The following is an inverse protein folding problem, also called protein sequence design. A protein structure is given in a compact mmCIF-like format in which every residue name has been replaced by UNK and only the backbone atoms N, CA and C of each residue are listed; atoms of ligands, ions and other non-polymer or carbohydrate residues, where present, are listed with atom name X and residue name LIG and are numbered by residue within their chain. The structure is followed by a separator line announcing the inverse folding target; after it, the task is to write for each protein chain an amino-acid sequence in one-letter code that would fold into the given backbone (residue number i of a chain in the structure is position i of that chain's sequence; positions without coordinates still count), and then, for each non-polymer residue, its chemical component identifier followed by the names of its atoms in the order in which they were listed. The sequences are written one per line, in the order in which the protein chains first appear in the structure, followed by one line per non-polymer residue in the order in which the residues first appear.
data_IF_302378473389
#
_entry.id   IF_302378473389
#
_cell.length_a   1.000
_cell.length_b   1.000
_cell.length_c   1.000
_cell.angle_alpha   90.00
_cell.angle_beta   90.00
_cell.angle_gamma   90.00
#
_symmetry.space_group_name_H-M   'P 1'
#
loop_
_entity.id
_entity.type
_entity.pdbx_description
1 polymer ?
#
# COMPACT_ATOMS: atom_id res chain seq x y z
N UNK A 1 -0.91 -31.40 3.80
CA UNK A 1 -1.25 -30.53 4.87
C UNK A 1 -0.64 -30.02 5.69
N UNK A 2 -0.86 -30.81 7.36
CA UNK A 2 -0.49 -30.67 8.08
C UNK A 2 1.63 -30.06 8.32
N UNK A 3 2.28 -30.75 7.07
CA UNK A 3 3.61 -30.39 7.18
C UNK A 3 3.96 -29.04 5.80
N UNK A 4 3.08 -28.73 5.23
CA UNK A 4 3.19 -27.38 4.77
C UNK A 4 3.02 -26.12 5.50
N UNK A 5 1.76 -26.08 6.29
CA UNK A 5 1.66 -25.64 7.30
C UNK A 5 2.65 -25.21 8.77
N UNK A 6 3.26 -25.96 8.84
CA UNK A 6 4.42 -26.38 9.75
C UNK A 6 5.53 -25.41 9.31
N UNK A 7 6.03 -25.93 7.67
CA UNK A 7 6.96 -25.17 6.67
C UNK A 7 7.14 -23.76 6.72
N UNK A 8 5.39 -23.49 6.09
CA UNK A 8 4.94 -21.96 6.42
C UNK A 8 5.16 -21.16 7.83
N UNK A 9 4.90 -21.76 8.89
CA UNK A 9 4.83 -21.22 10.34
C UNK A 9 6.36 -21.03 10.35
N UNK A 10 7.22 -22.25 10.43
CA UNK A 10 9.04 -21.50 10.50
C UNK A 10 9.08 -21.13 9.46
N UNK A 11 9.05 -20.81 8.44
CA UNK A 11 9.17 -19.82 7.45
C UNK A 11 9.20 -18.03 8.29
N UNK A 12 7.52 -18.21 8.64
CA UNK A 12 7.57 -16.83 9.21
C UNK A 12 8.10 -16.50 10.68
N UNK A 13 8.56 -17.57 11.42
CA UNK A 13 9.30 -17.53 12.60
C UNK A 13 10.45 -16.87 12.32
N UNK A 14 11.00 -17.59 11.27
CA UNK A 14 12.87 -17.63 10.76
C UNK A 14 12.58 -15.99 9.94
N UNK A 15 12.00 -15.71 9.79
CA UNK A 15 11.54 -13.77 9.19
C UNK A 15 11.14 -13.09 10.11
N UNK A 16 11.03 -13.39 11.67
CA UNK A 16 10.42 -12.52 12.53
C UNK A 16 12.08 -12.25 13.62
N UNK A 17 13.25 -12.65 13.41
CA UNK A 17 14.74 -12.01 13.41
C UNK A 17 14.88 -10.68 12.75
N UNK A 18 14.55 -10.24 11.85
CA UNK A 18 14.79 -8.99 11.88
C UNK A 18 13.98 -7.99 11.96
N UNK A 19 14.40 -6.95 12.68
CA UNK A 19 13.96 -5.95 12.77
C UNK A 19 14.49 -4.34 12.24
N UNK A 20 13.17 -3.34 11.42
CA UNK A 20 13.37 -2.24 11.08
C UNK A 20 12.33 -1.31 10.88
N UNK A 21 12.17 0.26 11.04
CA UNK A 21 10.97 0.60 10.86
C UNK A 21 11.44 2.29 9.74
N UNK A 22 10.93 1.95 8.25
CA UNK A 22 9.79 3.25 7.76
C UNK A 22 8.41 3.26 8.16
N UNK A 23 7.50 4.15 7.99
CA UNK A 23 6.03 3.91 7.58
C UNK A 23 5.38 3.13 7.38
N UNK A 24 4.69 2.56 8.44
CA UNK A 24 4.08 0.70 8.43
C UNK A 24 4.38 0.68 6.95
N UNK A 25 5.18 -0.44 5.99
CA UNK A 25 4.42 -0.48 5.07
C UNK A 25 3.68 -1.69 4.11
N UNK A 26 2.45 -0.81 4.02
CA UNK A 26 1.10 -1.43 3.40
C UNK A 26 0.91 -1.48 2.15
N UNK A 27 1.24 -2.72 1.29
CA UNK A 27 1.06 -3.00 -0.03
C UNK A 27 -0.58 -2.93 -0.26
N UNK A 28 -0.95 -1.71 -0.27
CA UNK A 28 -2.64 -1.40 -0.56
C UNK A 28 -2.71 -2.11 -1.66
N UNK A 29 -4.22 -2.99 -1.72
CA UNK A 29 -4.88 -2.87 -2.67
C UNK A 29 -4.63 -1.49 -4.28
N UNK A 30 -4.44 -2.42 -5.08
CA UNK A 30 -4.79 -1.23 -6.24
C UNK A 30 -6.05 -0.65 -6.44
N UNK A 31 -7.15 -1.54 -5.86
CA UNK A 31 -8.75 -1.23 -6.24
C UNK A 31 -8.95 0.12 -5.31
N UNK A 32 -8.13 -0.28 -4.33
CA UNK A 32 -8.41 0.76 -3.16
C UNK A 32 -7.81 1.98 -3.31
N UNK A 33 -5.98 1.75 -3.86
CA UNK A 33 -5.75 2.99 -4.33
C UNK A 33 -6.03 3.77 -5.47
N UNK A 34 -6.62 2.70 -6.88
CA UNK A 34 -7.68 3.56 -7.65
C UNK A 34 -8.68 4.43 -7.25
N UNK A 35 -9.43 3.38 -6.19
CA UNK A 35 -10.48 4.74 -5.65
C UNK A 35 -9.89 5.60 -5.03
N UNK A 36 -8.98 6.47 -4.85
CA UNK A 36 -8.72 6.86 -3.52
C UNK A 36 -8.09 7.00 -2.35
N UNK A 37 -7.39 5.76 -2.21
CA UNK A 37 -7.43 4.68 -0.99
C UNK A 37 -8.92 4.55 -0.24
N UNK A 38 -10.13 4.71 -0.97
CA UNK A 38 -11.58 4.09 0.12
C UNK A 38 -12.12 3.11 -0.72
N UNK A 39 -12.92 3.04 0.54
CA UNK A 39 -13.79 1.32 -0.05
C UNK A 39 -13.51 0.62 1.37
N UNK A 40 -12.85 0.75 2.63
CA UNK A 40 -12.82 -0.05 3.77
C UNK A 40 -14.16 -0.89 3.86
N UNK A 41 -15.53 -0.03 3.58
CA UNK A 41 -16.73 -0.88 3.48
C UNK A 41 -16.62 -1.75 2.46
N UNK A 42 -16.60 -1.94 1.69
CA UNK A 42 -17.25 -2.37 0.07
C UNK A 42 -16.28 -3.69 0.23
N UNK A 43 -17.34 -4.60 -0.31
CA UNK A 43 -16.66 -6.25 -0.64
C UNK A 43 -15.67 -6.18 -1.74
N UNK A 44 -14.65 -7.03 -1.63
CA UNK A 44 -13.33 -6.87 -2.26
C UNK A 44 -12.59 -5.85 -2.78
N UNK A 45 -12.63 -5.11 -1.80
CA UNK A 45 -11.87 -3.52 -2.04
C UNK A 45 -10.77 -3.71 -1.02
N UNK A 46 -9.57 -3.61 -0.97
CA UNK A 46 -8.81 -3.77 -0.32
C UNK A 46 -8.88 -5.01 0.17
N UNK A 47 -8.38 -6.27 -0.51
CA UNK A 47 -8.41 -7.45 0.09
C UNK A 47 -8.59 -8.11 1.61
N UNK A 48 -8.46 -7.40 2.33
CA UNK A 48 -8.83 -7.52 4.04
C UNK A 48 -7.58 -7.16 5.15
N UNK A 49 -5.98 -7.51 4.45
CA UNK A 49 -4.95 -7.49 5.10
C UNK A 49 -4.59 -6.00 5.69
N UNK A 50 -4.59 -5.31 4.26
CA UNK A 50 -4.30 -3.80 5.05
C UNK A 50 -4.98 -2.48 5.25
N UNK A 51 -6.37 -2.91 4.60
CA UNK A 51 -7.86 -2.56 4.68
C UNK A 51 -8.42 -1.96 5.60
N UNK A 52 -9.35 -3.35 5.29
CA UNK A 52 -10.55 -3.62 7.11
C UNK A 52 -10.30 -4.74 6.99
N UNK A 53 -9.58 -5.73 8.26
CA UNK A 53 -9.47 -7.12 8.52
C UNK A 53 -10.77 -7.53 8.24
N UNK A 54 -12.06 -7.38 8.47
CA UNK A 54 -12.98 -7.31 8.98
C UNK A 54 -13.52 -8.22 7.40
N UNK A 55 -12.61 -8.17 6.42
CA UNK A 55 -13.30 -8.21 5.12
C UNK A 55 -12.78 -9.96 4.41
N UNK A 56 -11.55 -9.95 5.05
CA UNK A 56 -11.54 -11.31 5.46
C UNK A 56 -12.78 -12.07 5.91
N UNK A 57 -13.75 -12.24 6.46
CA UNK A 57 -15.12 -12.85 6.46
C UNK A 57 -15.36 -13.30 5.08
N UNK A 58 -15.09 -12.08 3.73
CA UNK A 58 -16.09 -12.24 3.13
C UNK A 58 -15.34 -13.44 1.80
N UNK A 59 -14.55 -14.07 1.88
CA UNK A 59 -13.52 -14.95 1.27
C UNK A 59 -13.90 -16.51 1.52
N UNK A 60 -14.46 -17.47 0.87
CA UNK A 60 -14.15 -18.58 1.46
C UNK A 60 -13.14 -19.37 0.84
N UNK A 61 -12.23 -19.01 -0.28
CA UNK A 61 -11.12 -19.41 -0.51
C UNK A 61 -10.53 -18.32 -1.73
N UNK A 62 -9.66 -17.56 -1.91
CA UNK A 62 -9.20 -16.61 -2.90
C UNK A 62 -7.18 -16.69 -2.19
N UNK A 63 -6.90 -17.07 -3.73
CA UNK A 63 -5.29 -17.14 -3.53
C UNK A 63 -4.46 -16.64 -4.72
N UNK A 64 -4.02 -15.63 -4.30
CA UNK A 64 -3.21 -14.72 -4.98
C UNK A 64 -1.30 -15.23 -4.90
N UNK A 65 -1.11 -15.80 -6.27
CA UNK A 65 0.25 -15.73 -6.60
C UNK A 65 0.83 -14.97 -7.41
N UNK A 66 2.18 -14.80 -7.20
CA UNK A 66 2.83 -13.63 -6.99
C UNK A 66 2.42 -12.26 -7.76
N UNK A 67 1.65 -11.15 -7.49
CA UNK A 67 1.06 -10.16 -7.98
C UNK A 67 2.72 -9.35 -8.29
N UNK A 68 2.84 -9.11 -9.31
CA UNK A 68 4.03 -7.67 -9.47
C UNK A 68 3.69 -6.67 -9.85
N UNK A 69 3.92 -5.70 -9.03
CA UNK A 69 3.60 -4.06 -9.33
C UNK A 69 5.08 -3.37 -9.98
N UNK A 70 4.74 -2.07 -10.94
CA UNK A 70 5.77 -1.43 -11.41
C UNK A 70 5.23 -0.22 -11.19
N UNK A 71 6.10 0.78 -10.43
CA UNK A 71 5.78 2.09 -9.93
C UNK A 71 6.63 2.90 -10.43
N UNK A 72 6.40 4.12 -11.36
CA UNK A 72 7.46 4.97 -11.64
C UNK A 72 6.81 6.76 -10.76
N UNK A 73 7.40 6.94 -9.87
CA UNK A 73 7.20 8.16 -9.15
C UNK A 73 7.51 9.36 -9.74
N UNK A 74 6.68 10.41 -9.66
CA UNK A 74 6.99 12.28 -10.33
C UNK A 74 6.86 11.78 -11.85
N UNK A 75 6.25 10.70 -12.11
CA UNK A 75 5.68 10.36 -13.65
C UNK A 75 5.70 11.46 -14.56
N UNK A 76 4.98 12.71 -13.90
CA UNK A 76 5.19 13.97 -14.74
C UNK A 76 6.26 14.55 -15.39
N UNK A 77 6.99 14.79 -14.03
CA UNK A 77 8.51 15.40 -14.20
C UNK A 77 9.24 14.67 -14.73
N UNK A 78 9.01 13.12 -15.05
CA UNK A 78 10.09 12.34 -15.64
C UNK A 78 9.69 11.91 -17.05
N UNK A 79 8.88 12.31 -17.52
CA UNK A 79 8.01 11.95 -18.83
C UNK A 79 8.30 13.90 -19.53
N UNK A 80 8.41 14.65 -18.90
CA UNK A 80 9.31 15.67 -19.88
C UNK A 80 10.84 15.69 -19.80
N UNK A 81 11.62 14.67 -19.73
CA UNK A 81 13.25 14.55 -19.88
C UNK A 81 13.12 14.19 -21.21
N UNK A 82 13.99 14.99 -22.28
CA UNK A 82 14.30 14.62 -23.67
C UNK A 82 14.99 13.26 -23.07
N UNK A 83 14.70 12.17 -23.41
CA UNK A 83 15.64 11.05 -23.44
C UNK A 83 16.88 10.69 -24.61
N UNK A 84 16.52 11.74 -25.64
CA UNK A 84 17.05 11.60 -26.76
C UNK A 84 18.70 11.81 -26.96
N UNK A 85 19.00 12.50 -25.48
CA UNK A 85 20.59 13.16 -25.36
C UNK A 85 21.34 12.22 -24.92
N UNK A 86 21.32 11.55 -24.13
CA UNK A 86 22.33 10.86 -23.05
C UNK A 86 23.00 11.46 -22.08
N UNK A 87 22.37 13.02 -22.05
CA UNK A 87 22.83 13.83 -21.15
C UNK A 87 22.61 13.95 -19.88
N UNK A 88 23.73 13.46 -18.90
CA UNK A 88 23.93 13.71 -17.29
C UNK A 88 23.62 15.25 -17.05
N UNK A 89 23.57 16.26 -17.76
CA UNK A 89 22.52 17.40 -17.13
C UNK A 89 21.54 17.35 -17.15
N UNK A 90 20.77 16.87 -18.05
CA UNK A 90 19.07 16.95 -18.24
C UNK A 90 18.53 15.82 -16.92
N UNK A 91 18.89 14.70 -16.60
CA UNK A 91 19.02 13.80 -15.40
C UNK A 91 19.41 14.67 -14.12
N UNK A 92 20.53 15.60 -13.95
CA UNK A 92 20.29 15.61 -13.09
C UNK A 92 19.80 17.32 -12.66
N UNK A 93 19.29 17.79 -13.61
CA UNK A 93 18.10 18.90 -13.96
C UNK A 93 17.01 18.20 -13.29
N UNK A 94 16.28 16.97 -13.50
CA UNK A 94 15.47 16.79 -13.13
C UNK A 94 14.91 16.53 -11.42
N UNK A 95 16.25 15.54 -11.35
CA UNK A 95 16.55 15.45 -9.92
C UNK A 95 16.92 16.73 -8.99
N UNK A 96 17.48 17.26 -9.44
CA UNK A 96 17.15 18.88 -8.50
C UNK A 96 16.09 19.52 -8.43
N UNK A 97 14.78 18.94 -8.97
CA UNK A 97 13.60 19.26 -8.92
C UNK A 97 12.72 18.82 -8.07
N UNK A 98 13.37 16.83 -7.52
CA UNK A 98 12.52 16.29 -6.74
C UNK A 98 13.35 16.45 -5.63
N UNK A 99 12.60 17.32 -4.39
CA UNK A 99 13.43 17.71 -3.31
C UNK A 99 12.31 16.83 -2.39
N UNK A 100 13.24 16.42 -1.23
CA UNK A 100 12.41 15.51 -0.21
C UNK A 100 12.74 14.15 -0.75
N UNK A 101 11.95 12.67 0.24
CA UNK A 101 12.14 11.24 0.18
C UNK A 101 11.29 11.09 -0.39
N UNK A 102 11.06 10.89 -1.69
CA UNK A 102 10.31 10.69 -2.84
C UNK A 102 10.54 9.19 -3.53
N UNK A 103 9.40 8.48 -3.58
CA UNK A 103 9.68 7.32 -4.35
C UNK A 103 9.68 7.54 -5.70
N UNK A 104 10.93 7.28 -6.62
CA UNK A 104 10.98 7.36 -7.87
C UNK A 104 10.60 5.86 -8.62
N UNK A 105 11.23 4.66 -8.41
CA UNK A 105 11.06 3.54 -8.73
C UNK A 105 11.04 2.58 -7.67
N UNK A 106 9.85 1.80 -7.69
CA UNK A 106 8.77 0.74 -6.72
C UNK A 106 8.96 -0.69 -7.83
N UNK A 107 9.12 -1.63 -7.25
CA UNK A 107 8.84 -2.94 -7.62
C UNK A 107 8.76 -3.17 -6.42
N UNK A 108 7.03 -3.60 -6.88
CA UNK A 108 6.63 -5.25 -5.36
C UNK A 108 6.22 -5.68 -5.78
N UNK A 109 6.23 -6.84 -5.41
CA UNK A 109 6.30 -8.53 -5.44
C UNK A 109 4.95 -8.50 -4.00
N UNK A 110 3.90 -9.46 -4.20
CA UNK A 110 2.76 -9.66 -3.15
C UNK A 110 2.35 -11.15 -3.61
N UNK A 111 1.85 -12.31 -2.56
CA UNK A 111 1.32 -13.48 -2.64
C UNK A 111 -0.25 -13.55 -1.38
N UNK A 112 -0.97 -13.88 -1.36
CA UNK A 112 -1.54 -14.09 -0.36
C UNK A 112 -2.68 -15.28 -0.64
N UNK A 113 -2.77 -15.71 0.19
CA UNK A 113 -4.59 -17.23 0.67
C UNK A 113 -5.25 -16.42 1.78
N UNK A 114 -6.27 -16.67 1.55
CA UNK A 114 -7.61 -16.32 2.17
C UNK A 114 -8.04 -18.17 2.22
N UNK A 115 -8.86 -18.42 3.74
CA UNK A 115 -9.03 -19.80 3.50
C UNK A 115 -10.38 -19.45 4.20
N UNK A 116 -11.20 -19.71 4.30
CA UNK A 116 -12.58 -19.90 5.88
C UNK A 116 -12.03 -18.57 6.71
N UNK A 117 -11.98 -17.62 5.88
CA UNK A 117 -11.58 -16.18 7.10
C UNK A 117 -10.31 -16.00 7.54
N UNK A 118 -9.24 -17.14 7.80
CA UNK A 118 -8.01 -17.02 7.72
C UNK A 118 -7.35 -16.61 6.80
N UNK A 119 -6.40 -15.55 6.44
CA UNK A 119 -5.82 -15.40 5.94
C UNK A 119 -4.18 -14.81 5.89
N UNK A 120 -3.57 -15.63 5.06
CA UNK A 120 -1.88 -14.63 5.26
C UNK A 120 -1.72 -14.20 4.13
N UNK A 121 -0.41 -13.42 4.07
CA UNK A 121 0.29 -12.24 3.02
C UNK A 121 1.55 -12.54 3.06
N UNK A 122 2.48 -12.56 2.06
CA UNK A 122 4.04 -12.09 1.96
C UNK A 122 3.86 -11.14 0.72
N UNK A 123 4.95 -9.70 1.09
CA UNK A 123 5.11 -8.77 0.00
C UNK A 123 6.61 -8.73 0.64
N UNK A 124 7.00 -8.14 -0.82
CA UNK A 124 8.18 -7.80 -0.67
C UNK A 124 8.49 -6.80 -1.78
N UNK A 125 9.22 -5.56 -1.84
CA UNK A 125 9.28 -4.64 -2.61
C UNK A 125 11.35 -3.92 -2.74
N UNK A 126 11.38 -3.83 -3.83
CA UNK A 126 12.74 -3.11 -3.77
C UNK A 126 12.15 -1.68 -5.01
N UNK A 127 13.49 -0.58 -4.70
CA UNK A 127 13.02 0.54 -5.19
C UNK A 127 14.19 1.66 -5.03
N UNK A 128 14.07 3.02 -5.52
CA UNK A 128 14.84 3.74 -5.03
C UNK A 128 14.06 5.30 -4.31
N UNK A 129 14.58 5.70 -3.14
CA UNK A 129 13.92 7.21 -3.24
C UNK A 129 14.63 8.18 -3.90
N UNK A 130 14.37 9.39 -3.42
CA UNK A 130 15.48 10.82 -4.08
C UNK A 130 15.64 11.17 -2.02
N UNK A 131 17.10 11.67 -2.25
CA UNK A 131 16.96 12.26 -0.70
C UNK A 131 18.10 13.94 -1.03
N UNK A 132 17.42 14.30 -0.88
CA UNK A 132 17.96 15.85 -1.21
C UNK A 132 17.64 16.78 -0.91
N UNK A 133 18.31 18.00 0.23
CA UNK A 133 17.88 19.39 0.53
C UNK A 133 19.03 20.18 -0.43
N UNK A 134 17.86 21.05 -1.28
CA UNK A 134 18.76 22.16 -2.08
C UNK A 134 19.30 21.57 -3.30
N UNK A 135 21.07 21.47 -3.37
CA UNK A 135 21.52 21.45 -4.69
C UNK A 135 21.61 20.07 -4.74
N UNK A 136 22.10 19.31 -3.84
CA UNK A 136 22.52 17.71 -4.00
C UNK A 136 21.29 16.46 -3.58
N UNK A 137 21.11 16.08 -4.53
CA UNK A 137 20.11 15.07 -4.31
C UNK A 137 21.14 13.89 -4.90
N UNK A 138 20.46 12.86 -3.54
CA UNK A 138 20.80 11.19 -3.94
C UNK A 138 19.77 10.56 -3.83
N UNK A 139 20.10 8.86 -4.45
CA UNK A 139 19.81 8.04 -4.45
C UNK A 139 19.95 6.87 -3.22
N UNK A 140 18.55 6.72 -2.68
CA UNK A 140 18.50 5.96 -1.27
C UNK A 140 17.86 4.53 -2.20
N UNK A 141 18.88 3.26 -2.39
CA UNK A 141 18.02 2.05 -3.04
C UNK A 141 17.50 1.60 -1.25
N UNK A 142 16.57 0.88 -1.66
CA UNK A 142 16.12 -0.07 -0.54
C UNK A 142 15.70 -0.89 -1.07
N UNK A 143 15.22 -2.20 0.22
CA UNK A 143 14.70 -3.25 0.10
C UNK A 143 13.51 -3.66 1.18
N UNK A 144 12.45 -3.83 0.92
CA UNK A 144 11.63 -4.49 2.17
C UNK A 144 10.72 -5.22 2.23
N UNK A 145 10.29 -5.84 3.19
CA UNK A 145 9.58 -7.10 2.99
C UNK A 145 8.51 -7.25 4.56
N UNK A 146 7.47 -8.04 4.12
CA UNK A 146 6.22 -7.50 4.77
C UNK A 146 5.52 -8.94 5.15
N UNK A 147 4.83 -9.35 6.09
CA UNK A 147 3.74 -10.42 5.82
C UNK A 147 2.89 -10.15 6.92
N UNK A 148 1.46 -10.36 6.51
CA UNK A 148 0.61 -10.54 7.17
C UNK A 148 0.10 -11.68 7.56
N UNK A 149 -0.80 -12.19 8.45
CA UNK A 149 -1.68 -13.08 9.14
C UNK A 149 -3.17 -12.94 10.18
N UNK A 150 -4.09 -13.12 9.56
CA UNK A 150 -5.28 -12.29 10.21
C UNK A 150 -6.40 -13.75 10.33
N UNK A 151 -7.56 -13.11 10.65
CA UNK A 151 -8.79 -13.39 10.74
C UNK A 151 -9.89 -12.76 10.71
N UNK A 152 -10.86 -13.37 9.79
CA UNK A 152 -12.24 -12.37 9.52
C UNK A 152 -13.58 -13.35 10.08
N UNK A 153 -14.54 -13.27 10.55
CA UNK A 153 -16.27 -13.74 10.75
C UNK A 153 -16.81 -12.84 10.51
N UNK A 154 -17.69 -13.67 10.06
CA UNK A 154 -19.42 -12.66 9.23
C UNK A 154 -20.01 -13.36 10.13
N UNK A 155 -21.37 -12.76 10.83
CA UNK A 155 -22.19 -12.72 11.44
C UNK A 155 -23.80 -12.31 10.84
N UNK A 156 -24.21 -13.25 10.26
CA UNK A 156 -25.67 -12.57 10.08
C UNK A 156 -26.90 -12.46 11.32
N UNK A 157 -27.27 -11.09 11.83
CA UNK A 157 -27.73 -10.94 12.53
C UNK A 157 -29.52 -11.42 12.13
N UNK A 158 -29.80 -10.87 11.44
CA UNK A 158 -30.91 -11.51 10.66
C UNK A 158 -30.80 -10.89 8.94
N UNK A 159 -32.09 -11.34 8.08
CA UNK A 159 -32.15 -11.46 7.10
C UNK A 159 -31.67 -9.95 6.02
N UNK A 160 -31.50 -8.43 6.65
CA UNK A 160 -31.05 -7.50 6.29
C UNK A 160 -30.00 -6.75 6.22
N UNK A 161 -29.10 -7.76 7.61
CA UNK A 161 -27.80 -6.75 8.20
C UNK A 161 -27.07 -8.29 8.43
N UNK A 162 -26.11 -8.07 8.06
CA UNK A 162 -25.08 -8.93 8.26
C UNK A 162 -23.32 -8.02 9.52
N UNK A 163 -23.15 -8.65 9.79
CA UNK A 163 -21.77 -7.80 11.06
C UNK A 163 -20.66 -8.85 10.36
N UNK A 164 -19.78 -8.37 10.43
CA UNK A 164 -18.50 -8.27 9.87
C UNK A 164 -17.17 -8.14 10.70
N UNK A 165 -15.93 -8.99 11.48
CA UNK A 165 -15.37 -8.28 12.80
C UNK A 165 -14.29 -8.89 12.28
N UNK A 166 -13.05 -8.85 12.23
CA UNK A 166 -11.35 -9.21 11.78
C UNK A 166 -10.25 -8.67 12.69
N UNK A 167 -9.25 -9.61 12.49
CA UNK A 167 -7.95 -9.00 13.10
C UNK A 167 -6.95 -9.46 12.05
N UNK A 168 -5.88 -8.29 11.90
CA UNK A 168 -4.69 -8.70 11.53
C UNK A 168 -3.52 -8.47 12.04
N UNK A 169 -2.35 -8.95 12.01
CA UNK A 169 -0.98 -8.68 12.43
C UNK A 169 -0.17 -8.60 11.41
N UNK A 170 0.59 -7.97 11.58
CA UNK A 170 1.65 -7.29 10.30
C UNK A 170 2.60 -7.18 11.09
N UNK A 171 3.97 -7.59 10.08
CA UNK A 171 5.26 -7.47 10.60
C UNK A 171 5.84 -6.82 9.35
N UNK A 172 7.18 -5.87 9.43
CA UNK A 172 7.76 -5.55 7.58
C UNK A 172 9.37 -5.18 8.46
N UNK A 173 10.33 -5.50 7.29
CA UNK A 173 11.66 -5.26 7.43
C UNK A 173 11.84 -4.30 6.62
N UNK A 174 12.58 -3.40 6.40
CA UNK A 174 13.21 -2.16 5.28
C UNK A 174 14.82 -2.75 5.79
N UNK A 175 15.26 -2.37 4.51
CA UNK A 175 16.78 -2.04 4.50
C UNK A 175 16.92 -0.81 3.83
N UNK A 176 17.98 0.06 3.93
CA UNK A 176 18.46 1.26 3.18
C UNK A 176 19.72 1.38 3.42
N UNK A 177 20.08 1.83 2.34
CA UNK A 177 21.59 2.69 2.32
C UNK A 177 21.21 3.88 2.39
N UNK A 178 22.89 4.88 2.75
CA UNK A 178 23.15 6.06 2.94
C UNK A 178 22.78 7.00 1.31
N UNK A 179 22.15 7.75 1.44
CA UNK A 179 22.36 8.37 -0.08
C UNK A 179 23.38 8.43 -0.66
N UNK A 180 23.48 7.91 -1.95
CA UNK A 180 24.43 7.78 -3.34
C UNK A 180 24.50 8.60 -4.29
N UNK A 181 25.12 8.80 -4.99
CA UNK A 181 25.41 9.31 -6.35
C UNK A 181 24.70 9.01 -7.69
N UNK A 182 24.62 9.39 -8.46
CA UNK A 182 24.10 8.50 -9.74
C UNK A 182 25.39 7.66 -10.16
N UNK A 183 26.10 8.43 -10.50
CA UNK A 183 28.26 7.49 -10.44
C UNK A 183 28.25 6.59 -9.82
N UNK A 184 27.71 6.73 -8.59
CA UNK A 184 27.92 5.79 -7.56
C UNK A 184 27.13 4.61 -7.51
N UNK A 185 25.47 4.90 -8.00
CA UNK A 185 24.45 3.98 -8.02
C UNK A 185 24.69 2.69 -9.55
N UNK A 186 25.16 3.79 -10.50
CA UNK A 186 25.56 2.88 -11.84
C UNK A 186 26.72 2.19 -11.57
N UNK A 187 27.90 2.47 -11.09
CA UNK A 187 29.07 1.26 -10.44
C UNK A 187 28.57 0.41 -9.12
N UNK A 188 27.34 0.66 -8.61
CA UNK A 188 26.96 -0.79 -7.59
C UNK A 188 26.25 -1.61 -8.12
N UNK A 189 25.13 -1.25 -9.59
CA UNK A 189 24.90 -1.67 -10.63
C UNK A 189 25.78 -2.70 -11.31
N UNK A 190 26.68 -2.55 -11.81
CA UNK A 190 27.21 -3.14 -11.96
C UNK A 190 28.85 -4.13 -11.46
N UNK A 191 29.16 -4.23 -10.38
CA UNK A 191 29.11 -5.24 -8.89
C UNK A 191 27.77 -6.68 -8.74
N UNK A 192 28.65 -7.30 -7.87
CA UNK A 192 27.34 -7.94 -7.51
C UNK A 192 26.28 -7.65 -6.92
N UNK A 193 25.02 -7.80 -7.26
CA UNK A 193 23.77 -7.16 -6.67
C UNK A 193 23.40 -6.89 -4.93
N UNK A 194 24.54 -7.45 -4.62
CA UNK A 194 23.77 -7.59 -2.67
C UNK A 194 24.62 -7.33 -2.50
N UNK A 195 25.58 -6.99 -2.49
CA UNK A 195 26.82 -6.00 -1.89
C UNK A 195 26.81 -4.75 -2.31
N UNK A 196 26.47 -4.75 -3.91
CA UNK A 196 26.59 -3.42 -4.13
C UNK A 196 25.22 -2.58 -3.60
N UNK A 197 24.18 -2.77 -3.03
CA UNK A 197 23.57 -1.70 -2.40
C UNK A 197 23.30 -1.33 -1.11
N UNK A 198 24.95 -1.61 -0.76
CA UNK A 198 25.45 -0.64 0.72
C UNK A 198 24.15 -0.83 1.83
N UNK A 199 23.40 -1.68 1.80
CA UNK A 199 22.54 -1.39 2.96
C UNK A 199 23.30 -0.92 3.92
N UNK A 200 22.82 0.17 5.12
CA UNK A 200 23.23 0.39 5.75
C UNK A 200 22.65 0.53 7.00
N UNK A 201 20.86 0.67 7.15
CA UNK A 201 20.20 0.41 7.83
C UNK A 201 19.01 0.05 8.10
N UNK A 202 18.77 -0.89 8.79
CA UNK A 202 17.86 -1.83 8.80
C UNK A 202 17.10 -1.35 9.83
N UNK A 203 15.41 -1.52 9.68
CA UNK A 203 13.99 -1.38 10.26
C UNK A 203 12.74 -2.28 10.49
N UNK A 204 12.60 -2.37 11.08
CA UNK A 204 11.25 -3.53 11.56
C UNK A 204 10.20 -3.14 12.36
N UNK A 205 8.64 -3.06 11.79
CA UNK A 205 7.37 -2.85 12.45
C UNK A 205 6.95 -4.33 13.17
N UNK A 206 5.98 -4.36 14.10
CA UNK A 206 5.02 -5.15 13.99
C UNK A 206 3.92 -4.84 14.56
N UNK A 207 3.02 -4.88 14.12
CA UNK A 207 1.39 -3.73 14.76
C UNK A 207 0.39 -5.13 14.59
N UNK A 208 -0.70 -4.44 15.06
CA UNK A 208 -2.30 -5.48 15.12
C UNK A 208 -3.17 -4.32 13.78
N UNK A 209 -4.43 -4.78 13.68
CA UNK A 209 -5.30 -4.23 13.25
C UNK A 209 -6.63 -4.43 13.61
N UNK A 210 -7.48 -3.73 13.56
CA UNK A 210 -8.85 -4.53 14.10
C UNK A 210 -10.01 -3.75 12.75
N UNK A 211 -11.00 -4.68 12.91
CA UNK A 211 -11.98 -3.94 11.88
C UNK A 211 -13.23 -4.65 12.17
N UNK A 212 -14.52 -3.78 11.91
CA UNK A 212 -15.38 -3.85 11.70
C UNK A 212 -16.39 -3.74 10.69
N UNK A 213 -17.28 -4.16 9.93
CA UNK A 213 -18.22 -3.65 9.06
C UNK A 213 -19.52 -4.37 9.03
N UNK A 214 -20.65 -3.26 9.27
CA UNK A 214 -21.87 -3.32 8.83
C UNK A 214 -22.41 -3.51 7.69
N UNK A 215 -22.70 -4.37 6.95
CA UNK A 215 -23.55 -4.44 5.62
C UNK A 215 -24.52 -4.48 5.58
N UNK A 216 -25.49 -3.89 4.66
CA UNK A 216 -27.15 -3.51 4.64
C UNK A 216 -27.45 -4.39 3.38
N UNK A 217 -28.92 -5.17 2.83
CA UNK A 217 -28.96 -5.69 2.17
C UNK A 217 -29.13 -4.76 0.77
N UNK A 218 -29.40 -3.53 1.00
CA UNK A 218 -29.56 -2.61 -0.08
C UNK A 218 -28.42 -2.25 -0.85
N UNK A 219 -27.19 -2.71 -0.28
CA UNK A 219 -25.59 -2.04 -0.98
C UNK A 219 -25.73 -1.06 -0.15
N UNK A 220 -25.68 -0.73 0.91
CA UNK A 220 -25.58 0.03 2.12
C UNK A 220 -23.78 -0.71 2.67
N UNK A 221 -22.87 0.06 3.12
CA UNK A 221 -22.29 -0.47 4.22
C UNK A 221 -21.50 0.48 4.87
N UNK A 222 -21.10 0.29 6.52
CA UNK A 222 -20.07 1.22 7.22
C UNK A 222 -19.02 0.10 7.63
N UNK A 223 -18.35 0.88 7.81
CA UNK A 223 -16.72 0.90 8.31
C UNK A 223 -16.35 1.38 9.67
N UNK A 224 -15.46 0.50 10.39
CA UNK A 224 -14.56 1.24 11.85
C UNK A 224 -13.62 0.07 11.26
N UNK A 225 -12.06 0.66 11.52
CA UNK A 225 -10.97 0.04 11.93
C UNK A 225 -9.72 0.80 12.97
N UNK A 226 -9.45 0.09 13.94
CA UNK A 226 -8.36 0.80 14.62
C UNK A 226 -6.74 0.00 14.03
N UNK A 227 -5.78 0.44 13.18
CA UNK A 227 -4.74 0.52 12.90
C UNK A 227 -3.75 1.06 13.08
N UNK A 228 -2.73 -0.09 13.45
CA UNK A 228 -1.13 0.57 13.94
C UNK A 228 -1.15 0.23 15.19
N UNK A 229 -2.35 -0.88 15.98
CA UNK A 229 -2.60 -0.69 17.58
C UNK A 229 -0.77 -1.32 18.50
N UNK A 230 -0.15 -1.03 18.78
CA UNK A 230 1.19 -1.57 19.46
C UNK A 230 2.76 -1.40 18.14
N UNK A 231 2.12 -0.24 17.31
CA UNK A 231 3.06 0.11 16.08
C UNK A 231 4.31 0.14 17.46
N UNK A 232 5.31 -0.30 17.10
CA UNK A 232 6.59 -0.30 17.86
C UNK A 232 7.25 -0.51 16.62
N UNK A 233 8.52 0.46 16.32
CA UNK A 233 9.48 0.46 15.53
C UNK A 233 10.89 0.85 15.87
N UNK A 234 11.86 -0.27 15.64
CA UNK A 234 13.27 -0.27 16.37
C UNK A 234 14.26 -0.11 14.66
N UNK A 235 14.83 1.40 14.53
CA UNK A 235 15.89 1.51 13.43
C UNK A 235 17.00 1.11 13.76
N UNK A 236 17.86 0.39 13.32
CA UNK A 236 19.47 -0.50 13.55
C UNK A 236 20.24 0.21 12.52
N UNK A 237 21.52 1.30 12.94
CA UNK A 237 22.69 1.14 11.84
C UNK A 237 23.04 0.51 12.07
N UNK A 238 23.44 -0.80 10.93
CA UNK A 238 24.27 -2.25 10.57
C UNK A 238 25.37 -1.76 10.78
N UNK A 239 26.13 -0.81 11.07
CA UNK A 239 27.48 -0.57 10.63
C UNK A 239 27.73 -0.63 12.38
N UNK A 240 27.37 1.19 12.80
CA UNK A 240 27.47 1.11 13.92
C UNK A 240 27.23 0.36 15.08
N UNK A 241 25.75 -0.58 15.21
CA UNK A 241 24.67 -1.32 15.96
C UNK A 241 23.45 -0.46 16.79
N UNK A 242 24.06 0.98 16.36
CA UNK A 242 23.34 2.22 17.32
C UNK A 242 21.68 2.15 16.90
N UNK A 243 20.54 1.85 17.97
CA UNK A 243 19.40 1.72 18.00
C UNK A 243 18.66 3.03 17.97
N UNK A 244 17.90 3.26 17.28
CA UNK A 244 16.80 4.02 17.96
C UNK A 244 15.35 3.48 17.60
N UNK A 245 14.58 4.01 18.64
CA UNK A 245 13.13 3.21 18.94
C UNK A 245 12.22 4.51 18.43
N UNK A 246 11.29 4.11 17.43
CA UNK A 246 10.23 5.23 17.41
C UNK A 246 8.62 4.40 17.96
N UNK A 247 7.92 5.22 18.10
CA UNK A 247 6.03 4.80 18.26
C UNK A 247 5.80 5.24 17.85
N UNK A 248 4.63 4.48 16.72
CA UNK A 248 3.35 5.44 16.24
C UNK A 248 2.19 5.13 17.03
N UNK A 249 1.30 6.22 16.82
CA UNK A 249 0.14 6.14 17.45
C UNK A 249 -0.79 5.11 16.75
N UNK A 250 -1.63 5.10 17.53
CA UNK A 250 -2.82 4.13 16.98
C UNK A 250 -3.50 5.00 15.74
N UNK A 251 -4.46 4.52 14.60
CA UNK A 251 -5.25 5.36 13.61
C UNK A 251 -6.64 4.27 13.96
N UNK A 252 -7.70 5.73 13.56
CA UNK A 252 -8.83 5.26 13.82
C UNK A 252 -9.66 6.14 12.43
N UNK A 253 -10.16 4.63 11.68
CA UNK A 253 -10.55 5.15 10.40
C UNK A 253 -11.97 4.64 10.62
N UNK A 254 -12.84 5.22 9.79
CA UNK A 254 -14.60 5.26 9.53
C UNK A 254 -14.10 5.32 8.02
N UNK A 255 -15.74 4.34 7.60
CA UNK A 255 -16.19 4.14 5.90
C UNK A 255 -17.12 4.18 5.48
N UNK A 256 -17.84 4.43 4.86
CA UNK A 256 -19.07 4.34 4.50
C UNK A 256 -18.93 3.61 3.21
N UNK A 257 -19.82 2.59 2.46
CA UNK A 257 -19.73 2.55 1.08
C UNK A 257 -21.27 2.39 0.58
N UNK A 258 -21.16 2.13 -0.57
CA UNK A 258 -22.72 1.38 -1.35
C UNK A 258 -22.04 0.81 -2.78
N UNK A 259 -22.59 -0.72 -3.25
CA UNK A 259 -22.47 -1.37 -3.80
C UNK A 259 -23.44 -1.72 -4.71
N UNK A 260 -23.57 -1.98 -5.98
CA UNK A 260 -24.71 -2.13 -6.96
C UNK A 260 -24.54 -2.73 -7.88
N UNK A 261 -24.89 -3.90 -8.37
CA UNK A 261 -25.23 -4.69 -10.16
C UNK A 261 -26.56 -4.17 -10.35
N UNK A 262 -26.23 -3.40 -11.67
CA UNK A 262 -27.89 -3.08 -12.27
C UNK A 262 -28.15 -3.70 -13.26
N UNK A 263 -26.80 -4.70 -13.86
CA UNK A 263 -27.26 -5.48 -15.23
C UNK A 263 -26.23 -7.06 -14.94
N UNK A 264 -26.07 -7.69 -15.98
CA UNK A 264 -25.52 -8.66 -15.08
C UNK A 264 -24.04 -8.50 -16.24
N UNK A 265 -23.73 -7.13 -16.46
CA UNK A 265 -22.40 -6.67 -17.51
C UNK A 265 -21.99 -4.89 -16.56
N UNK A 266 -23.33 -4.72 -16.17
CA UNK A 266 -23.33 -3.36 -15.07
C UNK A 266 -22.73 -3.88 -13.87
N UNK A 267 -22.20 -2.91 -12.95
CA UNK A 267 -22.24 -2.57 -11.46
C UNK A 267 -21.12 -1.34 -11.45
N UNK A 268 -21.81 -0.77 -10.18
CA UNK A 268 -21.26 0.61 -9.72
C UNK A 268 -20.87 -0.11 -7.87
N UNK A 269 -19.64 0.96 -7.60
CA UNK A 269 -19.14 0.74 -6.39
C UNK A 269 -18.61 2.72 -6.00
N UNK A 270 -19.52 2.79 -4.62
CA UNK A 270 -19.29 3.90 -4.26
C UNK A 270 -18.74 4.18 -2.84
N UNK A 271 -17.98 5.05 -2.52
CA UNK A 271 -17.15 4.65 -1.24
C UNK A 271 -16.84 6.23 -0.45
N UNK A 272 -16.79 6.75 0.60
CA UNK A 272 -16.11 7.80 1.35
C UNK A 272 -15.86 7.33 2.53
N UNK A 273 -14.44 7.57 2.44
CA UNK A 273 -13.68 7.21 3.91
C UNK A 273 -13.25 8.49 4.87
N UNK A 274 -12.89 8.15 6.13
CA UNK A 274 -12.58 9.38 6.82
C UNK A 274 -11.12 9.21 7.62
N UNK A 275 -10.01 8.92 7.46
CA UNK A 275 -9.15 8.35 7.55
C UNK A 275 -8.19 9.12 8.92
N UNK A 276 -7.71 8.43 9.97
CA UNK A 276 -7.18 9.06 11.05
C UNK A 276 -8.07 10.08 11.93
N UNK A 277 -8.85 9.75 12.27
CA UNK A 277 -10.09 10.69 12.88
C UNK A 277 -9.21 11.46 14.45
N UNK A 278 -8.46 10.53 14.85
CA UNK A 278 -7.98 10.90 16.12
C UNK A 278 -6.74 11.97 15.15
N UNK A 279 -6.15 11.85 14.56
CA UNK A 279 -5.20 13.13 13.82
C UNK A 279 -5.59 14.10 13.34
N UNK A 280 -7.18 13.84 13.04
CA UNK A 280 -7.74 15.27 12.62
C UNK A 280 -8.13 15.83 13.45
N UNK A 281 -8.81 15.35 14.88
CA UNK A 281 -9.43 16.09 15.85
C UNK A 281 -8.49 16.83 16.62
N UNK A 282 -6.87 16.68 16.52
CA UNK A 282 -5.98 17.67 16.67
C UNK A 282 -5.76 18.85 16.42
N UNK A 283 -6.01 18.90 15.25
CA UNK A 283 -5.87 19.96 14.18
C UNK A 283 -6.82 19.96 13.46
N UNK A 284 -8.08 20.38 13.56
CA UNK A 284 -9.36 20.32 12.62
C UNK A 284 -9.90 21.73 12.11
N UNK A 285 -9.03 21.52 10.81
CA UNK A 285 -9.00 22.60 9.74
C UNK A 285 -9.87 22.09 8.69
N UNK A 286 -10.58 23.04 7.70
CA UNK A 286 -11.38 22.74 6.27
C UNK A 286 -9.90 21.76 5.63
N UNK A 287 -8.84 22.29 5.35
CA UNK A 287 -7.93 21.45 4.96
C UNK A 287 -7.56 20.79 4.85
N UNK A 288 -7.53 20.31 6.91
CA UNK A 288 -6.78 18.89 7.14
C UNK A 288 -8.32 18.16 7.17
N UNK A 289 -9.56 18.77 6.81
CA UNK A 289 -10.56 17.57 6.66
C UNK A 289 -10.44 17.21 5.05
N UNK A 290 -10.22 17.66 4.29
CA UNK A 290 -9.99 17.33 3.11
C UNK A 290 -8.63 16.35 3.46
N UNK A 291 -7.57 16.91 3.50
CA UNK A 291 -6.78 15.78 3.91
C UNK A 291 -6.93 14.53 4.41
N UNK A 292 -7.95 14.58 5.17
CA UNK A 292 -8.51 12.99 6.00
C UNK A 292 -9.26 12.53 5.43
N UNK A 293 -10.29 12.72 4.01
CA UNK A 293 -11.00 12.82 3.26
C UNK A 293 -10.66 11.57 2.35
N UNK A 294 -11.39 10.34 1.77
CA UNK A 294 -10.83 9.88 0.88
C UNK A 294 -12.13 9.79 0.09
N UNK A 295 -12.20 9.40 -1.08
CA UNK A 295 -13.83 8.89 -1.69
C UNK A 295 -13.11 8.57 -3.57
N UNK A 296 -14.00 6.91 -3.89
CA UNK A 296 -14.24 6.57 -4.33
C UNK A 296 -15.40 5.97 -4.97
N UNK A 297 -14.85 5.89 -6.98
CA UNK A 297 -16.22 5.48 -7.26
C UNK A 297 -15.35 4.12 -8.50
N UNK A 298 -16.20 3.16 -8.42
CA UNK A 298 -15.24 1.84 -9.58
C UNK A 298 -16.77 1.83 -10.33
N UNK A 299 -16.19 1.82 -11.43
CA UNK A 299 -17.31 1.40 -12.61
C UNK A 299 -16.88 0.06 -13.15
N UNK A 300 -18.18 -0.92 -12.68
CA UNK A 300 -17.67 -2.52 -13.58
C UNK A 300 -18.23 -2.54 -14.80
N UNK A 301 -17.72 -2.96 -15.89
CA UNK A 301 -18.23 -3.27 -17.31
C UNK A 301 -17.86 -4.45 -17.46
N UNK A 302 -18.93 -5.74 -17.41
CA UNK A 302 -18.47 -6.72 -17.61
C UNK A 302 -17.91 -7.89 -16.54
N UNK A 303 -17.41 -9.01 -16.27
CA UNK A 303 -17.00 -9.31 -15.17
C UNK A 303 -15.03 -9.07 -15.27
N UNK A 304 -15.21 -8.71 -16.12
CA UNK A 304 -13.19 -8.84 -16.75
C UNK A 304 -12.73 -7.24 -17.01
N UNK A 305 -13.70 -6.41 -17.16
CA UNK A 305 -13.05 -4.69 -17.22
C UNK A 305 -14.21 -3.69 -16.08
N UNK A 306 -12.98 -3.22 -15.41
CA UNK A 306 -13.61 -2.21 -14.72
C UNK A 306 -12.34 -0.32 -14.86
N UNK A 307 -13.09 0.15 -14.58
CA UNK A 307 -12.54 1.91 -14.53
C UNK A 307 -12.96 2.59 -13.17
N UNK A 308 -11.55 2.78 -12.75
CA UNK A 308 -12.03 3.02 -11.16
C UNK A 308 -11.87 5.00 -11.20
N UNK A 309 -11.90 5.70 -10.33
CA UNK A 309 -11.17 7.16 -10.20
C UNK A 309 -11.89 7.66 -8.95
N UNK A 310 -10.63 8.64 -8.27
CA UNK A 310 -11.20 9.12 -6.49
C UNK A 310 -10.33 9.76 -6.32
N UNK A 311 -10.21 10.50 -5.01
CA UNK A 311 -9.74 11.13 -4.31
C UNK A 311 -9.07 10.75 -3.06
N UNK A 312 -7.57 11.23 -2.70
CA UNK A 312 -7.30 10.66 -2.22
C UNK A 312 -6.54 11.87 -1.08
N UNK A 313 -6.83 12.05 0.12
CA UNK A 313 -6.33 13.51 0.94
C UNK A 313 -6.97 14.76 -0.41
N UNK A 314 -8.15 14.46 -1.40
CA UNK A 314 -7.93 16.11 -2.25
C UNK A 314 -7.25 15.75 -3.54
N UNK A 315 -6.49 14.81 -3.64
CA UNK A 315 -5.46 14.61 -4.79
C UNK A 315 -6.69 13.16 -5.78
N UNK A 316 -6.20 14.00 -7.09
CA UNK A 316 -7.18 12.81 -7.83
C UNK A 316 -6.02 11.12 -7.78
N UNK A 317 -6.98 10.16 -8.19
CA UNK A 317 -6.29 8.96 -8.64
C UNK A 317 -7.19 8.42 -9.67
N UNK A 318 -7.08 7.91 -10.61
CA UNK A 318 -7.64 6.98 -11.76
C UNK A 318 -6.43 5.42 -11.50
N UNK A 319 -7.71 4.48 -12.00
CA UNK A 319 -7.41 3.22 -12.45
C UNK A 319 -8.23 2.20 -13.56
N UNK A 320 -7.63 1.47 -14.10
CA UNK A 320 -8.25 0.80 -15.19
C UNK A 320 -8.25 -1.01 -14.66
N UNK A 321 -8.43 -2.01 -14.47
CA UNK A 321 -8.52 -3.40 -14.00
C UNK A 321 -9.45 -4.15 -16.11
N UNK A 322 -8.22 -5.46 -16.27
CA UNK A 322 -8.81 -5.98 -17.11
C UNK A 322 -8.32 -7.63 -16.65
N UNK A 323 -9.63 -8.04 -16.11
CA UNK A 323 -9.04 -9.60 -15.76
C UNK A 323 -9.85 -10.81 -17.14
N UNK A 324 -8.77 -11.06 -17.58
CA UNK A 324 -8.78 -12.29 -18.44
C UNK A 324 -8.17 -13.32 -17.90
N UNK A 325 -9.45 -14.36 -17.37
CA UNK A 325 -9.33 -15.75 -16.77
C UNK A 325 -8.90 -15.37 -15.03
N UNK A 326 -7.57 -16.15 -14.88
CA UNK A 326 -6.47 -16.33 -14.04
C UNK A 326 -5.59 -14.69 -13.61
N UNK A 327 -5.65 -14.21 -14.96
CA UNK A 327 -4.53 -13.30 -15.15
C UNK A 327 -5.46 -11.77 -14.88
N UNK A 328 -4.46 -10.97 -14.10
CA UNK A 328 -5.61 -10.20 -14.03
C UNK A 328 -4.25 -8.31 -13.92
N UNK A 329 -4.34 -7.59 -15.45
CA UNK A 329 -3.57 -6.67 -15.58
C UNK A 329 -4.36 -5.04 -14.54
N UNK A 330 -3.76 -4.68 -14.50
CA UNK A 330 -3.96 -2.96 -13.85
C UNK A 330 -3.13 -1.81 -14.40
N UNK A 331 -3.73 -0.81 -14.53
CA UNK A 331 -2.90 0.46 -14.37
C UNK A 331 -3.37 1.24 -13.74
N UNK A 332 -2.19 2.05 -12.92
CA UNK A 332 -2.93 3.03 -11.71
C UNK A 332 -2.00 4.30 -11.68
N UNK A 333 -2.96 5.29 -11.82
CA UNK A 333 -2.93 6.69 -11.39
C UNK A 333 -2.72 7.10 -10.02
N UNK A 334 -1.96 7.55 -9.63
CA UNK A 334 -2.13 8.09 -8.17
C UNK A 334 -1.16 9.58 -7.76
N UNK A 335 -2.08 10.35 -6.51
CA UNK A 335 -1.42 11.67 -6.50
C UNK A 335 -1.15 11.40 -4.92
N UNK A 336 -0.08 11.66 -4.37
CA UNK A 336 0.44 11.89 -3.00
C UNK A 336 0.78 13.12 -2.71
N UNK A 337 0.81 13.45 -1.29
CA UNK A 337 1.69 14.43 -0.37
C UNK A 337 2.46 13.81 0.08
N UNK A 338 3.51 14.21 -0.20
CA UNK A 338 5.16 14.11 0.71
C UNK A 338 5.60 15.32 1.50
N UNK A 339 4.57 15.76 2.03
CA UNK A 339 4.95 16.80 3.13
C UNK A 339 3.46 17.15 4.04
N UNK A 340 4.13 17.88 5.37
CA UNK A 340 3.42 17.53 6.30
C UNK A 340 2.06 18.22 6.00
N UNK A 341 1.73 19.19 4.59
CA UNK A 341 0.89 20.33 4.62
C UNK A 341 0.21 19.63 3.18
N UNK A 342 -1.05 19.73 3.26
CA UNK A 342 -1.57 20.02 1.89
C UNK A 342 -1.53 20.78 0.62
N UNK A 343 -0.56 20.47 -0.21
CA UNK A 343 0.17 21.16 -1.79
C UNK A 343 1.41 21.83 -1.68
N UNK A 344 1.91 21.20 -0.92
CA UNK A 344 3.30 21.40 -0.61
C UNK A 344 4.30 20.62 -1.62
N UNK A 345 4.15 19.17 -1.56
CA UNK A 345 5.04 18.38 -2.30
C UNK A 345 3.97 17.27 -2.91
N UNK A 346 3.06 17.80 -3.80
CA UNK A 346 2.28 16.70 -4.16
C UNK A 346 3.47 16.15 -5.42
N UNK A 347 2.94 14.25 -5.26
CA UNK A 347 4.35 13.85 -6.85
C UNK A 347 2.90 12.81 -7.45
N UNK A 348 2.66 12.33 -8.31
CA UNK A 348 1.91 11.28 -8.86
C UNK A 348 3.02 10.11 -8.78
N UNK A 349 1.92 9.22 -8.82
CA UNK A 349 3.14 7.81 -9.76
C UNK A 349 1.86 7.43 -10.35
N UNK A 350 2.51 6.74 -11.15
CA UNK A 350 2.29 5.58 -12.34
C UNK A 350 2.56 4.14 -11.95
N UNK A 351 1.61 3.59 -11.91
CA UNK A 351 1.92 2.04 -11.78
C UNK A 351 1.50 1.23 -13.04
N UNK A 352 2.31 -0.23 -13.04
CA UNK A 352 1.33 -1.19 -13.88
C UNK A 352 1.42 -2.21 -13.01
N UNK A 353 0.18 -3.36 -13.02
CA UNK A 353 0.19 -4.34 -12.11
C UNK A 353 0.12 -5.97 -13.17
N UNK A 354 1.03 -6.69 -12.83
CA UNK A 354 0.21 -7.82 -13.54
C UNK A 354 -0.21 -8.99 -12.07
N UNK A 355 -0.85 -9.41 -12.15
CA UNK A 355 -1.27 -10.87 -10.46
C UNK A 355 -1.97 -12.14 -11.45
N UNK A 356 -1.70 -13.23 -10.82
CA UNK A 356 -2.39 -14.17 -10.71
C UNK A 356 -3.50 -14.53 -10.00
N UNK A 357 -4.54 -14.70 -10.11
CA UNK A 357 -5.84 -14.73 -8.81
C UNK A 357 -6.59 -16.21 -9.04
N UNK A 358 -6.61 -17.09 -8.25
CA UNK A 358 -7.64 -18.22 -8.33
C UNK A 358 -8.61 -18.72 -7.60
#
# INVERSE_FOLDING_TARGET
MKRIVIVLILVFLSLSLFSASFTSYRPLDREYRAMGSSGMSLKGVGKGFYTNPASLSNDSFNLVLPAIEMGVGSFSEIITIPFSSGDNDAINEVLSKLTGTIPILDVKTSSSLVLFGFGASFDASIGLYTSGEGISVGLIPYLKFGGSFGYGHGFDINEDIRLEVGAVAHMSSSFYSSPVGISELMNMLSTSAIDALGLKYAESTFSFDLGTTVRLQNGLSFAMTLSDIGNGSESVDIVTGDKEKFKSDFTLNIGSGWERVFWKWFGVKASIDFCDVVGFVKEATLTNFLYHTNMGLKFNFTKGFGLMCGLKGGYPTLGADLKLWFIDFSLLYTMDEYSEYMGYNPRDTLSILLRLEF
#
